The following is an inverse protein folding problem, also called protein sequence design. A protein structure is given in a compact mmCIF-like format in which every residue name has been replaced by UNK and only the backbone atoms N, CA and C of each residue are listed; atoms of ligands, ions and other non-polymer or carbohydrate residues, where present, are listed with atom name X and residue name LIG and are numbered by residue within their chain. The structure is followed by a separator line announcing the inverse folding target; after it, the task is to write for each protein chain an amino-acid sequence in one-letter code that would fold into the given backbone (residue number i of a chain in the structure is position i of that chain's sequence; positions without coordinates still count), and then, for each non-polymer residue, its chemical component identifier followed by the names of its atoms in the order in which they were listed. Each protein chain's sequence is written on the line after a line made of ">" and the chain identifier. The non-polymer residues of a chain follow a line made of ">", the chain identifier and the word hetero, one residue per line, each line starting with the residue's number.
data_IF_347895667837
#
_entry.id   IF_347895667837
#
_cell.length_a   1.000
_cell.length_b   1.000
_cell.length_c   1.000
_cell.angle_alpha   90.00
_cell.angle_beta   90.00
_cell.angle_gamma   90.00
#
_symmetry.space_group_name_H-M   'P 1'
#
loop_
_entity.id
_entity.type
_entity.pdbx_description
1 polymer ?
#
# COMPACT_ATOMS: atom_id res chain seq x y z
N UNK A 1 -59.41 12.40 8.73
CA UNK A 1 -59.51 11.23 9.84
C UNK A 1 -58.78 10.35 9.32
N UNK A 2 -59.36 9.34 8.92
CA UNK A 2 -59.50 8.29 8.86
C UNK A 2 -58.85 7.26 7.48
N UNK A 3 -58.51 8.12 7.05
CA UNK A 3 -57.88 8.32 5.27
C UNK A 3 -56.37 8.48 5.96
N UNK A 4 -55.99 9.61 6.89
CA UNK A 4 -54.73 10.27 6.59
C UNK A 4 -54.15 8.76 7.71
N UNK A 5 -55.33 8.29 8.35
CA UNK A 5 -54.42 7.15 9.43
C UNK A 5 -54.34 5.84 8.82
N UNK A 6 -54.67 5.28 7.74
CA UNK A 6 -54.58 4.39 7.19
C UNK A 6 -53.04 4.51 6.10
N UNK A 7 -53.17 5.86 5.56
CA UNK A 7 -51.59 5.98 4.73
C UNK A 7 -50.44 5.79 5.52
N UNK A 8 -50.67 6.85 6.82
CA UNK A 8 -49.53 6.59 7.90
C UNK A 8 -49.06 5.19 8.07
N UNK A 9 -50.19 4.19 8.78
CA UNK A 9 -49.98 3.08 8.68
C UNK A 9 -49.03 2.29 7.82
N UNK A 10 -50.09 2.39 6.88
CA UNK A 10 -48.85 1.66 5.82
C UNK A 10 -47.84 1.75 4.98
N UNK A 11 -47.65 3.61 5.12
CA UNK A 11 -46.21 3.81 5.22
C UNK A 11 -45.08 3.30 6.01
N UNK A 12 -45.24 3.24 7.55
CA UNK A 12 -45.00 2.85 8.66
C UNK A 12 -44.54 0.91 8.47
N UNK A 13 -45.97 0.46 8.28
CA UNK A 13 -44.82 -0.91 7.59
C UNK A 13 -44.22 -1.17 6.25
N UNK A 14 -43.88 -0.37 5.49
CA UNK A 14 -43.04 -0.14 4.48
C UNK A 14 -41.75 -0.03 4.57
N UNK A 15 -41.83 1.13 5.99
CA UNK A 15 -40.60 1.64 7.02
C UNK A 15 -39.82 0.39 7.50
N UNK A 16 -40.61 0.00 8.21
CA UNK A 16 -39.90 -1.40 8.91
C UNK A 16 -39.80 -2.73 7.81
N UNK A 17 -40.48 -2.89 6.74
CA UNK A 17 -39.80 -3.82 5.77
C UNK A 17 -38.53 -3.77 5.26
N UNK A 18 -38.61 -2.62 5.13
CA UNK A 18 -36.92 -1.35 4.50
C UNK A 18 -36.20 -1.98 5.77
N UNK A 19 -36.25 -1.66 6.74
CA UNK A 19 -35.49 -1.78 8.33
C UNK A 19 -35.18 -3.49 8.08
N UNK A 20 -35.66 -3.90 8.00
CA UNK A 20 -35.84 -5.68 7.94
C UNK A 20 -34.77 -5.91 6.88
N UNK A 21 -34.75 -5.48 5.70
CA UNK A 21 -33.53 -5.15 4.38
C UNK A 21 -32.40 -5.21 5.08
N UNK A 22 -32.35 -3.97 5.77
CA UNK A 22 -31.00 -3.30 6.08
C UNK A 22 -30.40 -4.32 6.90
N UNK A 23 -30.98 -5.21 7.82
CA UNK A 23 -30.59 -5.99 9.32
C UNK A 23 -30.20 -7.24 8.18
N UNK A 24 -31.26 -7.76 7.30
CA UNK A 24 -30.20 -8.76 6.88
C UNK A 24 -29.38 -8.31 6.36
N UNK A 25 -28.69 -7.58 5.28
CA UNK A 25 -27.61 -6.86 4.83
C UNK A 25 -26.68 -6.66 5.48
N UNK A 26 -26.93 -6.95 6.97
CA UNK A 26 -26.09 -6.35 8.13
C UNK A 26 -25.69 -5.05 8.23
N UNK A 27 -26.59 -3.66 7.56
CA UNK A 27 -26.22 -2.57 7.70
C UNK A 27 -27.19 -2.12 8.80
N UNK A 28 -26.81 -2.44 9.62
CA UNK A 28 -27.15 -2.24 11.19
C UNK A 28 -27.43 -0.98 11.63
N UNK A 29 -26.74 -0.23 11.24
CA UNK A 29 -26.91 1.46 11.70
C UNK A 29 -28.17 1.77 10.77
N UNK A 30 -28.54 1.42 9.46
CA UNK A 30 -29.36 2.20 8.42
C UNK A 30 -30.73 1.14 9.11
N UNK A 31 -30.46 -0.05 9.69
CA UNK A 31 -31.76 -0.75 10.28
C UNK A 31 -32.58 0.00 11.08
N UNK A 32 -31.95 0.06 12.59
CA UNK A 32 -31.92 1.01 13.81
C UNK A 32 -32.89 2.19 13.20
N UNK A 33 -32.28 3.33 12.52
CA UNK A 33 -32.60 4.45 11.80
C UNK A 33 -33.72 4.31 11.27
N UNK A 34 -34.50 3.31 10.66
CA UNK A 34 -35.28 3.23 10.11
C UNK A 34 -36.38 2.55 11.10
N UNK A 35 -35.66 1.80 12.30
CA UNK A 35 -36.67 1.20 13.32
C UNK A 35 -37.45 2.46 13.91
N UNK A 36 -36.87 3.52 14.24
CA UNK A 36 -37.16 4.61 14.84
C UNK A 36 -37.93 5.41 13.78
N UNK A 37 -38.62 5.25 13.04
CA UNK A 37 -39.30 5.77 12.09
C UNK A 37 -40.50 4.48 12.11
N UNK A 38 -40.15 3.79 12.65
CA UNK A 38 -41.82 3.52 12.08
C UNK A 38 -43.10 3.74 13.33
N UNK A 39 -43.70 4.25 13.12
CA UNK A 39 -44.58 4.95 13.91
C UNK A 39 -45.87 4.17 14.39
N UNK A 40 -45.69 4.62 16.26
CA UNK A 40 -46.65 3.99 17.36
C UNK A 40 -47.98 3.85 16.71
N UNK A 41 -48.94 4.48 16.06
CA UNK A 41 -49.92 4.17 15.45
C UNK A 41 -50.58 3.07 15.40
N UNK A 42 -48.71 2.26 14.29
CA UNK A 42 -49.37 0.66 14.21
C UNK A 42 -48.50 0.16 15.70
N UNK A 43 -49.37 -0.36 16.50
CA UNK A 43 -48.88 -1.07 17.76
C UNK A 43 -48.19 -2.36 17.35
N UNK A 44 -48.66 -3.01 16.56
CA UNK A 44 -47.98 -4.38 16.60
C UNK A 44 -46.67 -3.80 16.10
N UNK A 45 -46.10 -3.41 15.11
CA UNK A 45 -45.22 -3.01 14.15
C UNK A 45 -44.17 -2.09 14.55
N UNK A 46 -44.61 -1.80 15.21
CA UNK A 46 -44.11 -0.72 16.79
C UNK A 46 -43.36 -1.58 17.61
N UNK A 47 -44.61 -2.87 17.96
CA UNK A 47 -43.51 -3.37 19.26
C UNK A 47 -42.52 -4.06 18.44
N UNK A 48 -42.62 -4.80 17.20
CA UNK A 48 -41.57 -5.34 16.57
C UNK A 48 -40.54 -4.80 16.74
N UNK A 49 -40.73 -3.22 15.81
CA UNK A 49 -39.41 -2.52 15.73
C UNK A 49 -38.25 -2.31 16.36
N UNK A 50 -39.26 -2.17 17.61
CA UNK A 50 -38.55 -1.79 19.35
C UNK A 50 -37.69 -3.36 19.35
N UNK A 51 -38.23 -4.30 18.63
CA UNK A 51 -37.24 -5.54 19.26
C UNK A 51 -36.25 -5.80 18.89
N UNK A 52 -36.71 -5.84 17.31
CA UNK A 52 -35.77 -5.84 16.64
C UNK A 52 -34.74 -4.48 16.69
N UNK A 53 -34.81 -3.61 16.57
CA UNK A 53 -33.67 -2.48 17.27
C UNK A 53 -32.69 -2.93 17.96
N UNK A 54 -33.81 -3.79 18.77
CA UNK A 54 -32.43 -4.02 20.22
C UNK A 54 -31.26 -5.10 19.84
N UNK A 55 -31.87 -6.34 18.66
CA UNK A 55 -31.48 -7.23 18.71
C UNK A 55 -30.13 -6.45 17.98
N UNK A 56 -30.77 -5.67 16.19
CA UNK A 56 -29.91 -4.63 15.57
C UNK A 56 -28.50 -4.36 16.76
N UNK A 57 -28.63 -3.55 17.71
CA UNK A 57 -27.96 -2.77 18.67
C UNK A 57 -26.56 -3.53 18.78
N UNK A 58 -27.27 -5.02 19.25
CA UNK A 58 -26.66 -5.97 19.77
C UNK A 58 -25.64 -6.85 19.29
N UNK A 59 -25.84 -6.67 17.47
CA UNK A 59 -25.59 -7.46 16.73
C UNK A 59 -24.29 -6.34 15.84
N UNK A 60 -24.20 -4.93 16.15
CA UNK A 60 -23.93 -4.00 15.12
C UNK A 60 -22.34 -3.74 16.49
N UNK A 61 -22.48 -4.02 17.65
CA UNK A 61 -21.53 -3.99 18.07
C UNK A 61 -20.06 -4.76 17.60
N UNK A 62 -20.18 -5.99 17.97
CA UNK A 62 -19.10 -6.96 17.89
C UNK A 62 -18.84 -6.52 15.73
N UNK A 63 -19.71 -6.69 14.81
CA UNK A 63 -19.82 -6.31 13.66
C UNK A 63 -18.93 -5.19 13.06
N UNK A 64 -19.38 -4.22 13.50
CA UNK A 64 -18.33 -2.93 13.52
C UNK A 64 -16.98 -2.36 13.67
N UNK A 65 -16.96 -3.46 15.00
CA UNK A 65 -15.30 -3.50 15.72
C UNK A 65 -14.85 -4.25 14.81
N UNK A 66 -15.07 -5.68 14.28
CA UNK A 66 -14.33 -6.17 13.46
C UNK A 66 -14.30 -5.26 12.29
N UNK A 67 -14.94 -4.79 11.47
CA UNK A 67 -14.81 -3.91 10.47
C UNK A 67 -14.00 -2.67 10.46
N UNK A 68 -13.92 -2.34 11.71
CA UNK A 68 -13.07 -0.77 12.03
C UNK A 68 -11.92 -1.18 11.83
N UNK A 69 -11.55 -2.59 12.49
CA UNK A 69 -9.94 -2.83 12.57
C UNK A 69 -9.72 -3.43 11.58
N UNK A 70 -10.11 -3.69 10.38
CA UNK A 70 -9.95 -4.36 8.98
C UNK A 70 -9.73 -3.09 8.28
N UNK A 71 -10.92 -2.07 8.28
CA UNK A 71 -10.25 -1.06 8.11
C UNK A 71 -9.22 -0.04 8.25
N UNK A 72 -8.90 -0.46 9.28
CA UNK A 72 -7.80 -0.03 10.05
C UNK A 72 -6.31 -0.17 9.99
N UNK A 73 -6.30 -1.50 9.33
CA UNK A 73 -5.51 -2.68 9.21
C UNK A 73 -4.99 -2.17 7.12
N UNK A 74 -6.23 -2.23 6.88
CA UNK A 74 -5.46 -1.45 5.25
C UNK A 74 -5.63 -0.14 4.97
N UNK A 75 -5.04 0.61 6.05
CA UNK A 75 -5.07 2.14 6.01
C UNK A 75 -6.23 2.69 6.03
N UNK A 76 -7.54 1.87 5.88
CA UNK A 76 -8.47 3.57 5.44
C UNK A 76 -8.95 3.73 7.20
N UNK A 77 -8.49 4.69 7.65
CA UNK A 77 -8.84 5.36 8.85
C UNK A 77 -9.85 5.84 9.09
N UNK A 78 -10.01 7.11 7.83
CA UNK A 78 -11.54 7.68 7.94
C UNK A 78 -12.58 6.14 8.19
N UNK A 79 -12.54 5.53 7.35
CA UNK A 79 -13.24 4.32 7.49
C UNK A 79 -13.41 3.80 8.55
N UNK A 80 -12.37 2.88 9.38
CA UNK A 80 -12.51 2.86 10.61
C UNK A 80 -13.24 3.78 11.50
N UNK A 81 -12.66 5.26 11.57
CA UNK A 81 -13.41 6.00 12.98
C UNK A 81 -14.91 5.84 12.28
N UNK A 82 -15.52 6.21 10.89
CA UNK A 82 -16.88 6.17 10.48
C UNK A 82 -17.52 4.29 11.24
N UNK A 83 -17.04 3.31 11.46
CA UNK A 83 -17.38 2.49 11.67
C UNK A 83 -17.78 2.59 13.59
N UNK A 84 -16.52 2.83 14.11
CA UNK A 84 -16.58 3.51 15.76
C UNK A 84 -18.02 4.33 16.30
N UNK A 85 -17.84 5.56 14.98
CA UNK A 85 -19.46 6.53 14.79
C UNK A 85 -20.58 6.03 15.43
N UNK A 86 -20.93 4.84 14.15
CA UNK A 86 -21.75 4.22 14.34
C UNK A 86 -22.32 3.37 15.66
N UNK A 87 -20.74 3.03 16.39
CA UNK A 87 -21.37 2.55 17.69
C UNK A 87 -21.53 2.53 18.63
N UNK A 88 -20.91 4.20 18.59
CA UNK A 88 -20.36 5.10 19.88
C UNK A 88 -21.66 5.78 20.32
N UNK A 89 -22.70 5.76 19.35
CA UNK A 89 -24.17 6.71 20.32
C UNK A 89 -24.84 5.57 20.96
N UNK A 90 -24.32 4.31 20.98
CA UNK A 90 -24.94 3.27 21.95
C UNK A 90 -24.48 2.41 22.85
N UNK A 91 -23.19 2.84 22.74
CA UNK A 91 -21.95 2.42 23.91
C UNK A 91 -20.87 3.66 24.03
N UNK A 92 -21.50 4.75 24.82
CA UNK A 92 -20.99 6.00 24.91
C UNK A 92 -19.64 5.49 25.80
N UNK A 93 -19.89 5.32 26.72
CA UNK A 93 -18.34 4.63 27.77
C UNK A 93 -17.88 3.62 27.67
N UNK A 94 -17.36 2.85 26.25
CA UNK A 94 -17.32 1.91 26.47
C UNK A 94 -16.13 2.17 26.37
N UNK A 95 -14.48 1.40 27.29
CA UNK A 95 -13.64 1.33 27.21
C UNK A 95 -12.58 0.76 25.84
N UNK A 96 -13.09 -0.15 25.24
CA UNK A 96 -12.63 -0.59 24.09
C UNK A 96 -13.42 0.06 22.41
N UNK A 97 -14.00 0.53 22.64
CA UNK A 97 -14.35 1.95 21.54
C UNK A 97 -13.58 3.34 21.90
N UNK A 98 -13.49 3.86 22.75
CA UNK A 98 -12.59 5.18 23.23
C UNK A 98 -11.53 4.65 22.95
N UNK A 99 -10.39 3.38 23.20
CA UNK A 99 -9.16 3.30 22.83
C UNK A 99 -8.71 3.05 21.05
N UNK A 100 -10.11 2.71 20.47
CA UNK A 100 -9.47 1.88 19.08
C UNK A 100 -10.17 3.66 18.21
N UNK A 101 -10.81 4.37 19.06
CA UNK A 101 -11.35 6.16 18.24
C UNK A 101 -10.04 6.12 18.39
N UNK A 102 -9.49 6.32 20.02
CA UNK A 102 -7.64 7.30 19.86
C UNK A 102 -6.53 6.48 19.31
N UNK A 103 -6.76 5.06 18.84
CA UNK A 103 -5.34 4.99 18.04
C UNK A 103 -5.66 5.01 16.56
N UNK A 104 -6.97 4.86 15.82
CA UNK A 104 -7.48 5.23 14.79
C UNK A 104 -7.28 6.94 14.39
N UNK A 105 -7.57 7.67 15.38
CA UNK A 105 -7.34 9.47 15.43
C UNK A 105 -5.90 9.62 14.81
N UNK A 106 -5.03 9.07 15.87
CA UNK A 106 -3.47 8.81 15.84
C UNK A 106 -3.16 8.05 14.82
N UNK A 107 -3.52 7.19 13.83
CA UNK A 107 -2.73 6.40 12.51
C UNK A 107 -2.89 7.30 11.70
N UNK A 108 -4.58 8.06 11.76
CA UNK A 108 -4.96 9.04 10.86
C UNK A 108 -3.76 10.55 10.53
N UNK A 109 -3.63 10.94 11.43
CA UNK A 109 -2.78 12.16 11.79
C UNK A 109 -1.55 11.63 11.46
N UNK A 110 -0.56 10.21 11.65
CA UNK A 110 0.52 10.22 11.66
C UNK A 110 0.22 9.54 9.83
N UNK A 111 -0.11 9.11 9.03
CA UNK A 111 -0.31 8.52 7.87
C UNK A 111 -1.27 9.21 7.14
N UNK A 112 -1.40 10.47 7.20
CA UNK A 112 -2.04 11.05 6.19
C UNK A 112 -0.99 12.23 6.20
N UNK A 113 -0.51 12.16 4.76
CA UNK A 113 0.88 13.78 4.17
C UNK A 113 -0.49 14.72 3.73
N UNK A 114 -0.47 16.03 4.51
CA UNK A 114 -1.19 17.01 2.95
C UNK A 114 -0.18 17.32 2.24
N UNK A 115 -0.70 18.13 1.54
CA UNK A 115 0.46 18.93 0.22
C UNK A 115 1.32 19.39 0.84
N UNK A 116 1.38 20.27 1.92
CA UNK A 116 2.43 21.10 2.78
C UNK A 116 3.49 19.84 3.28
N UNK A 117 2.82 18.74 3.55
CA UNK A 117 3.95 17.83 4.44
C UNK A 117 4.57 17.07 3.05
N UNK A 118 4.08 17.08 2.06
CA UNK A 118 5.21 16.40 1.22
C UNK A 118 5.82 16.99 0.47
N UNK A 119 5.79 18.64 0.45
CA UNK A 119 6.25 19.69 -0.47
C UNK A 119 7.65 19.48 0.76
N UNK A 120 7.66 20.01 1.72
CA UNK A 120 8.24 19.87 2.55
C UNK A 120 9.55 18.63 2.78
N UNK A 121 8.84 17.76 2.84
CA UNK A 121 9.62 16.78 2.79
C UNK A 121 10.46 16.61 1.44
N UNK A 122 9.94 17.08 0.48
CA UNK A 122 10.66 16.92 -0.89
C UNK A 122 11.92 18.22 -1.12
N UNK A 123 11.59 18.90 0.01
CA UNK A 123 12.39 20.19 -0.23
C UNK A 123 13.80 20.05 0.79
N UNK A 124 13.22 19.57 2.03
CA UNK A 124 14.01 18.39 2.65
C UNK A 124 15.20 17.91 2.30
N UNK A 125 14.69 16.91 1.92
CA UNK A 125 15.07 15.64 1.05
C UNK A 125 16.38 16.44 -0.40
N UNK A 126 15.68 16.74 -1.40
CA UNK A 126 16.42 17.61 -1.97
C UNK A 126 17.45 18.77 -2.23
N UNK A 127 17.39 19.30 -0.72
CA UNK A 127 18.33 20.47 -0.65
C UNK A 127 17.64 21.36 -1.52
N UNK A 128 16.78 21.65 -1.85
CA UNK A 128 16.16 22.79 -2.31
C UNK A 128 15.00 23.79 -1.66
N UNK A 129 14.98 25.02 -2.27
CA UNK A 129 14.02 25.46 -1.58
C UNK A 129 12.68 25.41 -1.77
N UNK A 130 11.99 24.94 -0.78
CA UNK A 130 10.35 24.77 -0.88
C UNK A 130 9.54 26.06 -1.86
N UNK A 131 9.69 27.22 -2.22
CA UNK A 131 9.35 28.68 -2.67
C UNK A 131 9.28 27.89 -4.45
N UNK A 132 10.43 27.22 -4.91
CA UNK A 132 10.96 26.81 -6.46
C UNK A 132 10.02 25.55 -6.33
N UNK A 133 9.41 25.11 -6.05
CA UNK A 133 8.92 23.41 -5.73
C UNK A 133 7.62 23.82 -6.17
N UNK A 134 6.71 22.72 -7.04
CA UNK A 134 5.41 22.74 -6.75
C UNK A 134 4.80 21.00 -7.16
N UNK A 135 4.59 20.38 -6.68
CA UNK A 135 3.94 19.36 -6.41
C UNK A 135 1.96 19.12 -6.99
N UNK A 136 1.86 17.59 -7.82
CA UNK A 136 0.87 17.32 -7.96
C UNK A 136 0.47 16.27 -7.33
N UNK A 137 -0.08 15.94 -6.60
CA UNK A 137 0.12 14.71 -5.61
C UNK A 137 -1.66 13.98 -5.10
N UNK A 138 -1.94 12.85 -5.49
CA UNK A 138 -2.56 11.66 -5.05
C UNK A 138 -2.47 10.30 -4.05
N UNK A 139 -3.01 10.24 -3.68
CA UNK A 139 -3.68 8.48 -2.79
C UNK A 139 -3.40 7.51 -3.75
N UNK A 140 -2.34 6.75 -3.62
CA UNK A 140 -2.41 5.43 -3.93
C UNK A 140 -2.10 3.88 -3.09
N UNK A 141 -2.83 2.83 -3.11
CA UNK A 141 -2.67 1.30 -2.57
C UNK A 141 -1.38 1.21 -3.49
N UNK A 142 -0.57 0.48 -2.59
CA UNK A 142 0.34 -0.73 -3.17
C UNK A 142 0.74 -1.77 -2.23
N UNK A 143 0.46 -3.26 -2.50
CA UNK A 143 1.06 -4.26 -1.81
C UNK A 143 -0.29 -3.85 -0.01
N UNK A 144 -1.50 -3.02 -0.53
CA UNK A 144 -2.19 -2.87 0.66
C UNK A 144 -1.24 -2.02 1.94
N UNK A 145 -0.01 -0.85 1.39
CA UNK A 145 -0.26 0.08 1.95
C UNK A 145 0.00 1.21 1.11
N UNK A 146 -0.14 2.23 2.03
CA UNK A 146 -0.79 3.72 1.62
C UNK A 146 0.39 4.41 1.23
N UNK A 147 0.38 5.02 -0.28
CA UNK A 147 1.61 5.78 -0.67
C UNK A 147 1.00 7.22 -1.07
N UNK A 148 1.43 8.08 -1.78
CA UNK A 148 1.59 9.19 -2.12
C UNK A 148 2.03 9.30 -3.77
N UNK A 149 1.58 8.75 -4.75
CA UNK A 149 2.18 9.55 -6.06
C UNK A 149 2.34 11.29 -6.03
N UNK A 150 3.12 11.40 -6.66
CA UNK A 150 3.62 12.53 -6.50
C UNK A 150 4.86 13.18 -7.60
N UNK A 151 4.04 14.11 -8.72
CA UNK A 151 4.66 14.84 -9.73
C UNK A 151 5.53 16.21 -9.21
N UNK A 152 6.75 16.16 -9.04
CA UNK A 152 7.38 17.29 -8.34
C UNK A 152 7.90 17.96 -9.75
N UNK A 153 7.70 19.17 -9.64
CA UNK A 153 8.01 20.74 -10.69
C UNK A 153 8.86 21.41 -10.31
N UNK A 154 9.97 22.06 -10.71
CA UNK A 154 10.43 23.03 -9.96
C UNK A 154 10.77 24.31 -11.28
N UNK A 155 10.33 25.37 -11.08
CA UNK A 155 9.81 26.54 -12.00
C UNK A 155 9.17 25.86 -13.07
N UNK A 156 8.13 25.22 -12.73
CA UNK A 156 6.82 24.85 -13.77
C UNK A 156 7.63 23.43 -14.68
N UNK A 157 8.92 23.05 -14.50
CA UNK A 157 9.38 21.64 -15.42
C UNK A 157 9.00 21.12 -14.58
N UNK A 158 8.92 19.56 -14.92
CA UNK A 158 8.98 18.27 -13.81
C UNK A 158 10.09 17.83 -14.05
N UNK A 159 10.41 17.28 -12.59
CA UNK A 159 11.90 17.31 -12.63
C UNK A 159 11.81 15.76 -11.79
N UNK A 160 10.91 15.40 -11.59
CA UNK A 160 10.82 14.10 -10.85
C UNK A 160 9.28 13.23 -10.73
N UNK A 161 9.00 12.02 -10.51
CA UNK A 161 7.50 11.64 -10.17
C UNK A 161 7.97 10.61 -9.37
N UNK A 162 7.15 10.63 -7.82
CA UNK A 162 7.95 9.84 -6.51
C UNK A 162 6.76 9.24 -6.33
N UNK A 163 6.59 8.12 -5.46
CA UNK A 163 6.26 7.51 -4.60
C UNK A 163 6.62 7.79 -3.32
N UNK A 164 6.01 8.59 -1.95
CA UNK A 164 5.93 8.49 -0.79
C UNK A 164 5.39 7.74 0.09
N UNK A 165 6.17 6.56 0.54
CA UNK A 165 5.00 5.97 1.18
C UNK A 165 4.91 6.95 2.84
N UNK A 166 3.19 6.88 2.85
CA UNK A 166 2.82 7.44 3.76
C UNK A 166 2.83 7.12 5.85
N UNK A 167 3.59 6.39 5.84
CA UNK A 167 4.51 5.78 7.21
C UNK A 167 5.60 6.29 7.46
N UNK A 168 6.55 5.65 6.27
CA UNK A 168 8.06 5.89 6.77
C UNK A 168 8.84 7.16 5.99
N UNK A 169 7.33 7.79 5.55
CA UNK A 169 8.13 8.44 4.42
C UNK A 169 9.47 8.56 3.55
N UNK A 170 9.59 7.65 3.28
CA UNK A 170 10.56 6.95 2.67
C UNK A 170 10.07 7.58 0.85
N UNK A 171 11.10 8.03 0.01
CA UNK A 171 10.74 8.13 -1.33
C UNK A 171 11.29 7.33 -2.40
N UNK A 172 10.62 7.39 -3.07
CA UNK A 172 10.87 6.40 -4.20
C UNK A 172 10.43 7.25 -5.55
N UNK A 173 11.65 7.30 -6.37
CA UNK A 173 11.68 8.11 -7.61
C UNK A 173 11.38 7.33 -8.70
N UNK A 174 10.49 7.20 -9.43
CA UNK A 174 10.30 6.60 -10.80
C UNK A 174 11.41 6.33 -11.71
N UNK A 175 11.44 5.11 -12.27
CA UNK A 175 13.04 4.96 -12.84
C UNK A 175 12.00 4.07 -14.43
N UNK A 176 12.69 4.26 -15.39
CA UNK A 176 11.80 3.91 -16.61
C UNK A 176 13.30 3.75 -18.06
N UNK A 177 12.90 2.87 -18.78
CA UNK A 177 14.30 2.93 -19.77
C UNK A 177 14.21 4.26 -20.58
N UNK A 178 13.66 5.01 -20.63
CA UNK A 178 12.93 6.44 -21.26
C UNK A 178 13.31 7.54 -20.07
N UNK A 179 12.96 7.33 -18.83
CA UNK A 179 13.46 8.83 -17.98
C UNK A 179 14.46 8.26 -16.72
N UNK A 180 14.89 8.90 -17.10
CA UNK A 180 16.25 8.79 -15.70
C UNK A 180 16.15 9.94 -14.56
N UNK A 181 15.12 10.13 -14.19
CA UNK A 181 15.34 10.96 -13.19
C UNK A 181 16.39 10.72 -12.01
N UNK A 182 17.60 11.59 -12.25
CA UNK A 182 18.61 12.10 -11.87
C UNK A 182 18.53 12.45 -9.76
N UNK A 183 17.89 11.68 -9.65
CA UNK A 183 17.23 12.74 -8.02
C UNK A 183 18.38 11.75 -7.48
N UNK A 184 18.98 12.85 -5.96
CA UNK A 184 19.90 12.05 -4.91
C UNK A 184 19.32 12.28 -4.00
N UNK A 185 18.19 12.14 -3.67
CA UNK A 185 17.33 12.13 -2.53
C UNK A 185 16.42 11.38 -2.57
N UNK A 186 16.11 10.17 -3.40
CA UNK A 186 15.21 8.91 -3.21
C UNK A 186 16.41 7.89 -2.19
N UNK A 187 15.06 7.26 -1.65
CA UNK A 187 15.60 6.33 -0.92
C UNK A 187 15.21 4.62 -1.52
N UNK A 188 14.53 4.79 -2.82
CA UNK A 188 14.64 3.65 -3.85
C UNK A 188 14.29 4.61 -5.13
N UNK A 189 13.86 3.28 -6.11
CA UNK A 189 13.41 3.80 -7.06
C UNK A 189 11.95 2.25 -6.82
N UNK A 190 11.24 3.11 -8.35
CA UNK A 190 9.98 2.38 -8.90
C UNK A 190 9.58 2.01 -9.89
N UNK A 191 9.22 1.26 -10.51
CA UNK A 191 9.03 1.44 -11.89
C UNK A 191 6.81 1.13 -12.02
N UNK A 192 6.37 1.04 -13.40
CA UNK A 192 5.40 0.56 -13.52
C UNK A 192 5.51 -0.18 -14.55
N UNK A 193 4.40 -1.20 -14.41
CA UNK A 193 4.58 -2.19 -15.27
C UNK A 193 3.36 -2.45 -16.82
N UNK A 194 3.63 -2.77 -17.36
CA UNK A 194 2.73 -3.48 -18.77
C UNK A 194 1.28 -3.34 -18.31
N UNK A 195 1.09 -3.40 -16.62
CA UNK A 195 -0.14 -4.43 -16.37
C UNK A 195 -0.57 -2.70 -15.19
N UNK A 196 0.19 -2.16 -15.59
CA UNK A 196 -0.18 -0.78 -14.20
C UNK A 196 -0.12 -1.29 -12.91
N UNK A 197 0.93 -2.35 -12.48
CA UNK A 197 1.02 -2.52 -11.31
C UNK A 197 2.83 -2.24 -10.98
N UNK A 198 2.68 -1.81 -9.96
CA UNK A 198 3.99 -0.70 -9.38
C UNK A 198 4.84 -1.85 -8.50
N UNK A 199 5.87 -2.09 -8.83
CA UNK A 199 7.29 -2.66 -8.47
C UNK A 199 8.61 -1.41 -8.14
N UNK A 200 9.41 -2.31 -6.96
CA UNK A 200 10.02 -1.97 -5.90
C UNK A 200 11.12 -1.93 -6.73
N UNK A 201 12.28 -1.41 -6.45
CA UNK A 201 13.62 -2.08 -6.51
C UNK A 201 14.16 -2.45 -5.35
N UNK A 202 14.78 -3.74 -5.00
CA UNK A 202 15.52 -4.27 -4.09
C UNK A 202 16.99 -3.15 -3.69
N UNK A 203 17.08 -3.17 -2.95
CA UNK A 203 18.34 -2.46 -2.70
C UNK A 203 19.76 -3.33 -2.66
N UNK A 204 20.52 -2.78 -3.19
CA UNK A 204 22.18 -3.35 -3.37
C UNK A 204 22.58 -4.84 -1.82
N UNK A 205 22.38 -4.18 -0.94
CA UNK A 205 22.38 -5.08 0.12
C UNK A 205 21.30 -6.33 0.04
N UNK A 206 20.04 -6.35 -0.10
CA UNK A 206 19.01 -7.28 -0.35
C UNK A 206 19.40 -8.09 -1.72
N UNK A 207 20.17 -7.15 -2.58
CA UNK A 207 20.37 -8.22 -3.60
C UNK A 207 21.82 -9.17 -3.27
N UNK A 208 22.68 -8.66 -2.55
CA UNK A 208 23.94 -9.09 -1.84
C UNK A 208 23.58 -10.76 -1.34
N UNK A 209 22.45 -10.27 -0.24
CA UNK A 209 21.93 -11.20 0.78
C UNK A 209 21.06 -12.55 -0.04
N UNK A 210 20.44 -11.87 -1.27
CA UNK A 210 19.52 -13.21 -2.27
C UNK A 210 20.42 -13.82 -2.60
N UNK A 211 22.12 -13.35 -3.32
CA UNK A 211 23.11 -14.07 -3.75
C UNK A 211 23.55 -15.33 -2.60
N UNK A 212 23.91 -14.43 -1.66
CA UNK A 212 24.86 -15.12 -0.33
C UNK A 212 23.97 -16.09 -0.10
N UNK A 213 22.67 -16.35 0.12
CA UNK A 213 21.45 -17.22 0.35
C UNK A 213 21.69 -18.26 -0.95
N UNK A 214 21.26 -18.15 -2.02
CA UNK A 214 21.47 -18.91 -3.24
C UNK A 214 22.77 -19.89 -3.51
N UNK A 215 24.16 -19.08 -3.10
CA UNK A 215 24.85 -19.80 -3.01
C UNK A 215 25.50 -21.07 -1.83
N UNK A 216 24.94 -20.54 -0.83
CA UNK A 216 25.17 -21.55 0.17
C UNK A 216 23.95 -22.55 0.01
N UNK A 217 22.37 -22.40 -0.73
CA UNK A 217 21.93 -23.38 -1.15
C UNK A 217 22.55 -24.72 -1.86
N UNK A 218 23.42 -23.58 -3.00
CA UNK A 218 23.90 -24.78 -3.70
C UNK A 218 25.04 -25.35 -3.55
N UNK A 219 25.65 -25.35 -1.98
CA UNK A 219 26.22 -25.44 -1.24
C UNK A 219 28.17 -24.92 -2.29
N UNK A 220 28.05 -23.43 -2.41
CA UNK A 220 29.13 -23.07 -3.59
C UNK A 220 29.89 -22.37 -2.13
N UNK A 221 31.01 -22.63 -2.31
CA UNK A 221 31.99 -22.46 -1.32
C UNK A 221 32.79 -21.26 -1.75
N UNK A 222 32.08 -20.01 -1.52
CA UNK A 222 33.02 -18.91 -1.74
C UNK A 222 34.12 -18.07 -0.62
N UNK A 223 35.10 -17.12 -1.30
CA UNK A 223 35.83 -16.80 -0.10
C UNK A 223 35.63 -14.87 -0.35
N UNK A 224 35.01 -14.31 -0.99
CA UNK A 224 34.24 -12.98 -1.22
C UNK A 224 33.08 -12.71 -2.73
N UNK A 225 32.25 -11.77 -1.96
CA UNK A 225 31.41 -11.26 -3.32
C UNK A 225 31.62 -9.81 -3.00
N UNK A 226 31.93 -9.27 -4.53
CA UNK A 226 32.43 -8.11 -4.97
C UNK A 226 31.40 -7.19 -5.77
N UNK A 227 30.37 -6.10 -5.14
CA UNK A 227 29.60 -5.78 -6.30
C UNK A 227 31.03 -4.76 -7.21
N UNK A 228 30.10 -4.98 -8.49
CA UNK A 228 30.55 -4.78 -9.74
C UNK A 228 29.94 -3.17 -10.29
N UNK A 229 30.23 -2.37 -10.58
CA UNK A 229 29.41 -0.82 -11.24
C UNK A 229 29.45 -1.17 -12.70
N UNK A 230 28.59 -1.07 -13.26
CA UNK A 230 28.20 -0.75 -14.86
C UNK A 230 29.31 -1.09 -15.89
N UNK A 231 29.77 0.34 -15.22
CA UNK A 231 31.04 0.72 -16.36
C UNK A 231 32.30 -0.31 -16.26
N UNK A 232 32.31 -1.22 -15.55
CA UNK A 232 33.44 -2.10 -15.17
C UNK A 232 32.91 -3.80 -15.83
N UNK A 233 31.66 -3.66 -15.93
CA UNK A 233 31.40 -5.67 -16.16
C UNK A 233 32.12 -6.31 -17.10
N UNK A 234 32.26 -4.80 -18.17
CA UNK A 234 32.60 -5.48 -19.54
C UNK A 234 34.64 -6.13 -19.57
N UNK A 235 34.91 -6.16 -18.55
CA UNK A 235 36.16 -6.29 -17.98
C UNK A 235 35.76 -7.84 -17.41
N UNK A 236 34.78 -7.96 -17.05
CA UNK A 236 33.98 -9.61 -16.85
C UNK A 236 33.80 -10.27 -17.60
N UNK A 237 33.13 -10.09 -18.20
CA UNK A 237 32.72 -10.40 -19.51
C UNK A 237 33.17 -10.58 -20.72
N UNK A 238 33.32 -11.98 -21.54
CA UNK A 238 34.44 -12.05 -22.75
C UNK A 238 33.00 -11.52 -23.66
N UNK A 239 34.04 -10.76 -24.34
CA UNK A 239 32.68 -9.74 -25.52
C UNK A 239 31.85 -10.73 -26.39
N UNK A 240 31.58 -12.22 -26.05
CA UNK A 240 31.05 -13.14 -27.00
C UNK A 240 29.17 -13.49 -26.27
N UNK A 241 29.12 -12.59 -24.55
CA UNK A 241 28.37 -12.54 -24.01
C UNK A 241 27.37 -11.65 -24.58
N UNK A 242 25.64 -11.70 -25.58
CA UNK A 242 25.22 -10.52 -25.84
C UNK A 242 23.88 -10.70 -24.59
N UNK A 243 24.56 -9.82 -23.46
CA UNK A 243 23.45 -9.09 -22.45
C UNK A 243 22.48 -8.11 -22.77
N UNK A 244 22.28 -7.76 -23.68
CA UNK A 244 21.50 -7.10 -24.21
C UNK A 244 19.98 -7.32 -24.46
N UNK A 245 19.68 -8.99 -25.13
CA UNK A 245 18.78 -9.57 -25.76
C UNK A 245 18.36 -10.22 -24.84
N UNK A 246 18.79 -11.01 -23.49
CA UNK A 246 18.05 -11.29 -22.71
C UNK A 246 17.38 -10.70 -21.54
N UNK A 247 18.11 -9.41 -21.01
CA UNK A 247 17.80 -8.83 -19.74
C UNK A 247 16.97 -7.26 -20.67
N UNK A 248 17.37 -6.85 -21.58
CA UNK A 248 16.16 -5.72 -22.39
C UNK A 248 15.09 -5.87 -21.45
N UNK A 249 14.16 -6.85 -21.20
CA UNK A 249 13.16 -6.51 -20.89
C UNK A 249 12.94 -6.70 -19.12
N UNK A 250 14.27 -6.86 -18.74
CA UNK A 250 13.98 -7.17 -17.23
C UNK A 250 14.28 -6.20 -16.49
N UNK A 251 14.76 -4.93 -16.77
CA UNK A 251 15.29 -3.96 -16.51
C UNK A 251 16.39 -3.72 -15.87
N UNK A 252 16.46 -2.80 -14.21
CA UNK A 252 17.87 -2.77 -13.79
C UNK A 252 18.73 -4.01 -13.05
N UNK A 253 19.95 -3.91 -13.27
CA UNK A 253 20.36 -4.98 -12.85
C UNK A 253 21.66 -5.22 -11.83
N UNK A 254 21.95 -5.73 -10.38
CA UNK A 254 22.91 -5.72 -10.18
C UNK A 254 24.04 -6.48 -10.43
N UNK A 255 25.33 -6.33 -10.35
CA UNK A 255 26.46 -7.19 -10.95
C UNK A 255 27.12 -7.30 -9.63
N UNK A 256 27.39 -9.07 -9.40
CA UNK A 256 28.16 -8.94 -8.57
C UNK A 256 29.13 -10.22 -9.00
N UNK A 257 30.42 -10.19 -8.36
CA UNK A 257 31.68 -10.81 -8.98
C UNK A 257 31.93 -11.70 -7.46
N UNK A 258 32.26 -13.15 -7.68
CA UNK A 258 32.24 -14.18 -6.67
C UNK A 258 33.32 -14.86 -6.79
N UNK A 259 34.78 -14.68 -5.59
CA UNK A 259 35.37 -15.92 -5.72
C UNK A 259 35.65 -16.80 -5.15
N UNK A 260 35.25 -17.87 -5.60
CA UNK A 260 35.66 -19.60 -4.98
C UNK A 260 36.61 -19.42 -4.34
N UNK A 261 36.30 -20.46 -3.51
CA UNK A 261 37.52 -21.19 -2.72
C UNK A 261 37.83 -22.47 -2.90
N UNK A 262 39.33 -22.11 -3.35
CA UNK A 262 40.17 -23.49 -3.89
C UNK A 262 41.63 -23.17 -4.32
N UNK A 263 42.14 -24.11 -4.71
CA UNK A 263 43.23 -24.10 -5.63
C UNK A 263 43.70 -23.54 -6.87
N UNK A 264 41.98 -23.47 -7.63
CA UNK A 264 42.06 -22.73 -8.86
C UNK A 264 40.65 -21.28 -8.41
N UNK A 265 41.47 -20.58 -8.23
CA UNK A 265 40.27 -19.53 -8.04
C UNK A 265 39.26 -18.67 -9.53
N UNK A 266 38.61 -19.76 -9.14
CA UNK A 266 37.45 -19.17 -10.57
C UNK A 266 36.47 -18.42 -10.01
N UNK A 267 36.50 -17.39 -11.06
CA UNK A 267 35.67 -15.64 -10.86
C UNK A 267 34.70 -16.32 -11.73
N UNK A 268 32.89 -16.15 -11.05
CA UNK A 268 32.25 -15.83 -11.36
C UNK A 268 31.26 -14.91 -11.34
N UNK A 269 30.95 -14.60 -12.54
CA UNK A 269 29.80 -13.31 -12.13
C UNK A 269 28.55 -13.32 -12.41
N UNK A 270 28.20 -12.71 -11.34
CA UNK A 270 26.13 -12.88 -11.27
C UNK A 270 25.46 -12.07 -11.31
N UNK A 271 24.19 -12.16 -12.29
CA UNK A 271 23.39 -10.79 -11.83
C UNK A 271 21.96 -10.92 -11.37
N UNK A 272 21.44 -9.80 -10.59
CA UNK A 272 20.57 -9.95 -9.83
C UNK A 272 19.53 -8.65 -10.55
N UNK A 273 18.58 -9.36 -10.95
CA UNK A 273 17.74 -8.65 -11.37
C UNK A 273 16.74 -7.56 -10.19
N UNK A 274 16.90 -5.96 -9.97
CA UNK A 274 16.43 -5.45 -8.67
C UNK A 274 15.03 -5.43 -8.90
N UNK A 275 13.90 -5.65 -9.73
CA UNK A 275 12.48 -5.70 -9.48
C UNK A 275 12.20 -6.89 -9.62
N UNK A 276 12.68 -8.28 -9.80
CA UNK A 276 11.89 -9.56 -9.92
C UNK A 276 12.76 -10.42 -8.90
N UNK A 277 13.91 -10.39 -8.35
CA UNK A 277 14.68 -11.14 -7.67
C UNK A 277 15.26 -11.74 -8.17
N UNK A 278 15.42 -12.42 -9.61
CA UNK A 278 15.94 -13.55 -10.23
C UNK A 278 17.40 -13.29 -9.90
N UNK A 279 18.13 -14.23 -10.37
CA UNK A 279 19.65 -14.07 -10.13
C UNK A 279 20.24 -15.42 -11.39
N UNK A 280 20.89 -14.70 -12.09
CA UNK A 280 21.49 -15.45 -13.38
C UNK A 280 22.97 -15.35 -13.14
N UNK A 281 23.72 -16.72 -13.71
CA UNK A 281 24.94 -16.66 -13.52
C UNK A 281 25.67 -16.49 -15.29
N UNK A 282 26.71 -15.38 -15.00
CA UNK A 282 27.38 -15.32 -16.47
C UNK A 282 28.34 -16.74 -16.59
N UNK A 283 28.20 -17.14 -17.51
CA UNK A 283 29.47 -18.23 -17.75
C UNK A 283 30.33 -18.24 -19.25
N UNK A 284 30.93 -19.25 -20.45
CA UNK A 284 31.50 -19.12 -21.33
C UNK A 284 30.07 -19.10 -22.40
N UNK A 285 28.71 -19.96 -22.23
CA UNK A 285 27.83 -20.43 -23.00
C UNK A 285 26.91 -19.37 -23.18
N UNK A 286 26.83 -18.10 -21.64
CA UNK A 286 26.15 -17.63 -22.26
C UNK A 286 25.16 -17.14 -20.40
N UNK A 287 24.44 -16.48 -20.67
CA UNK A 287 23.65 -16.07 -19.19
C UNK A 287 22.48 -17.46 -18.93
N UNK A 288 22.44 -17.62 -17.48
CA UNK A 288 21.84 -18.63 -17.14
C UNK A 288 21.34 -18.46 -16.17
N UNK A 289 19.51 -19.12 -15.64
CA UNK A 289 19.47 -18.63 -14.55
C UNK A 289 19.89 -19.40 -13.48
N UNK A 290 19.90 -19.20 -12.18
CA UNK A 290 20.82 -19.43 -10.97
C UNK A 290 20.51 -19.68 -9.98
#
# INVERSE_FOLDING_TARGET
>A
IYKNNIEEINQSRKIYKSALKYQSDKKYYEAITSYDKVLQIDKKYYELANKNKKECIELMYNYYIEKSKEANKNGDYEEALQYIDYIKEYYIDDETILELEKQYQTNLAMYTLTTDDILNLIAKKSNKKKSNLSINSFQQMVNDEKYYYTEVYEHDTLIDEVLIDAKSKEIYSYKDSNKDYKTNYSDGYFRVTSDGSIQFAITEEKAQFILEKKLEEKQNKYKKIISVSNDKIDKYIDNKVDLDKKLKDDGDIYYYKVVNKGLFKKKEVYIINMYTEKVYLIDNDGIKDY
#
